data_IF_496564841805
#
_entry.id   IF_496564841805
#
_cell.length_a   1.000
_cell.length_b   1.000
_cell.length_c   1.000
_cell.angle_alpha   90.00
_cell.angle_beta   90.00
_cell.angle_gamma   90.00
#
_symmetry.space_group_name_H-M   'P 1'
#
loop_
_entity.id
_entity.type
_entity.pdbx_description
1 polymer ?
#
# COMPACT_ATOMS: atom_id res chain seq x y z
N UNK A 1 -2.51 -8.44 -8.97
CA UNK A 1 -2.47 -7.53 -7.67
C UNK A 1 -3.85 -7.42 -7.20
N UNK A 2 -4.79 -6.45 -8.26
CA UNK A 2 -6.22 -6.11 -7.62
C UNK A 2 -6.78 -6.79 -6.69
N UNK A 3 -7.09 -8.69 -6.97
CA UNK A 3 -7.30 -9.66 -5.57
C UNK A 3 -6.62 -9.45 -4.50
N UNK A 4 -5.62 -8.82 -4.41
CA UNK A 4 -5.14 -9.02 -3.06
C UNK A 4 -5.55 -7.65 -2.35
N UNK A 5 -5.98 -6.65 -2.89
CA UNK A 5 -6.11 -5.52 -2.73
C UNK A 5 -7.93 -5.69 -2.33
N UNK A 6 -8.45 -5.99 -3.17
CA UNK A 6 -10.10 -6.22 -2.96
C UNK A 6 -10.57 -7.63 -2.36
N UNK A 7 -10.16 -8.39 -2.21
CA UNK A 7 -10.25 -9.84 -1.21
C UNK A 7 -12.07 -10.22 -2.29
N UNK A 8 -12.48 -10.21 -0.96
CA UNK A 8 -14.01 -10.92 -1.51
C UNK A 8 -14.45 -10.00 -2.60
N UNK A 9 -14.20 -8.87 -2.45
CA UNK A 9 -14.99 -7.57 -3.60
C UNK A 9 -14.32 -7.66 -4.44
N UNK A 10 -13.42 -8.66 -5.14
CA UNK A 10 -12.74 -8.88 -6.28
C UNK A 10 -13.98 -8.80 -7.29
N UNK A 11 -13.84 -8.31 -8.39
CA UNK A 11 -14.71 -7.97 -9.39
C UNK A 11 -13.79 -8.48 -10.48
N UNK A 12 -13.24 -9.55 -11.74
CA UNK A 12 -12.86 -9.74 -12.58
C UNK A 12 -13.59 -8.38 -13.98
N UNK A 13 -14.29 -8.53 -13.81
CA UNK A 13 -14.78 -7.43 -15.34
C UNK A 13 -14.49 -6.17 -14.87
N UNK A 14 -14.91 -5.92 -13.82
CA UNK A 14 -14.23 -4.46 -13.37
C UNK A 14 -12.42 -4.17 -13.09
N UNK A 15 -11.91 -5.47 -12.93
CA UNK A 15 -10.32 -5.26 -12.77
C UNK A 15 -10.02 -5.53 -14.61
N UNK A 16 -10.37 -5.91 -15.44
CA UNK A 16 -10.13 -5.94 -16.45
C UNK A 16 -10.63 -4.60 -17.36
N UNK A 17 -11.17 -3.99 -16.96
CA UNK A 17 -12.11 -2.94 -17.55
C UNK A 17 -10.92 -2.16 -17.05
N UNK A 18 -10.38 -1.72 -15.99
CA UNK A 18 -9.67 -0.80 -15.23
C UNK A 18 -7.95 -1.18 -15.95
N UNK A 19 -7.84 -2.35 -16.13
CA UNK A 19 -6.40 -2.29 -16.81
C UNK A 19 -6.26 -2.37 -18.25
N UNK A 20 -7.88 -2.65 -18.56
CA UNK A 20 -7.53 -2.24 -20.30
C UNK A 20 -7.70 -0.12 -20.99
N UNK A 21 -7.94 0.34 -19.96
CA UNK A 21 -8.17 1.67 -19.56
C UNK A 21 -6.78 2.11 -19.52
N UNK A 22 -5.67 1.21 -18.39
CA UNK A 22 -4.66 2.04 -18.13
C UNK A 22 -3.67 1.57 -19.25
N UNK A 23 -4.02 0.37 -19.84
CA UNK A 23 -3.24 -0.69 -20.82
C UNK A 23 -3.21 0.45 -22.33
N UNK A 24 -4.36 1.29 -22.63
CA UNK A 24 -4.50 1.74 -23.62
C UNK A 24 -4.19 3.38 -23.52
N UNK A 25 -3.89 3.64 -22.12
CA UNK A 25 -3.11 5.53 -21.90
C UNK A 25 -1.88 5.09 -22.13
N UNK A 26 -1.06 4.06 -21.65
CA UNK A 26 0.19 4.14 -21.62
C UNK A 26 0.78 2.96 -22.60
N UNK A 27 1.63 3.19 -23.54
CA UNK A 27 2.26 2.42 -24.45
C UNK A 27 3.19 1.51 -23.45
N UNK A 28 3.69 0.45 -24.13
CA UNK A 28 4.62 -0.20 -23.95
C UNK A 28 5.25 -0.82 -22.49
N UNK A 29 4.22 -0.92 -21.88
CA UNK A 29 3.77 -1.87 -20.54
C UNK A 29 3.99 -3.02 -20.16
N UNK A 30 4.93 -3.16 -19.44
CA UNK A 30 5.63 -5.06 -19.50
C UNK A 30 5.05 -4.83 -18.32
N UNK A 31 4.32 -6.38 -18.11
CA UNK A 31 3.97 -7.09 -17.03
C UNK A 31 5.12 -7.34 -16.07
N UNK A 32 4.72 -6.90 -14.81
CA UNK A 32 5.66 -7.19 -13.31
C UNK A 32 6.50 -8.75 -13.86
N UNK A 33 7.82 -9.23 -13.67
CA UNK A 33 8.12 -10.47 -13.34
C UNK A 33 7.84 -11.02 -12.21
N UNK A 34 7.19 -10.05 -11.08
CA UNK A 34 7.00 -10.66 -9.87
C UNK A 34 5.38 -11.34 -9.81
N UNK A 35 5.23 -12.36 -9.96
CA UNK A 35 3.97 -13.01 -9.89
C UNK A 35 3.63 -13.85 -8.21
N UNK A 36 2.14 -14.05 -8.20
CA UNK A 36 1.99 -14.89 -7.35
C UNK A 36 0.43 -15.47 -7.79
N UNK A 37 0.61 -16.70 -7.51
CA UNK A 37 -0.51 -17.19 -7.99
C UNK A 37 -1.91 -16.97 -7.51
N UNK A 38 -3.08 -16.55 -8.75
CA UNK A 38 -4.28 -15.57 -7.81
C UNK A 38 -5.36 -16.75 -7.07
N UNK A 39 -4.97 -17.54 -6.61
CA UNK A 39 -5.71 -18.68 -5.57
C UNK A 39 -5.35 -18.28 -4.25
N UNK A 40 -3.78 -18.12 -4.27
CA UNK A 40 -3.15 -17.84 -2.66
C UNK A 40 -3.27 -16.26 -2.65
N UNK A 41 -3.74 -15.30 -3.09
CA UNK A 41 -3.91 -13.85 -2.81
C UNK A 41 -5.19 -13.92 -1.84
N UNK A 42 -6.38 -14.13 -1.11
CA UNK A 42 -6.97 -14.37 -0.46
C UNK A 42 -6.52 -14.75 0.72
N UNK A 43 -5.84 -15.95 1.29
CA UNK A 43 -4.86 -15.93 1.87
C UNK A 43 -3.74 -16.09 2.38
N UNK A 44 -3.08 -14.85 1.55
CA UNK A 44 -1.75 -14.26 1.25
C UNK A 44 -0.67 -14.28 2.47
N UNK A 45 0.07 -14.32 2.75
CA UNK A 45 0.86 -13.93 4.09
C UNK A 45 2.04 -14.33 3.90
N UNK A 46 3.26 -13.63 4.00
CA UNK A 46 4.87 -13.47 3.94
C UNK A 46 5.02 -14.88 4.27
N UNK A 47 5.00 -14.81 5.52
CA UNK A 47 5.78 -16.13 6.26
C UNK A 47 4.38 -16.22 7.29
N UNK A 48 4.56 -17.57 8.00
CA UNK A 48 3.15 -17.94 9.00
C UNK A 48 3.93 -17.28 10.32
N UNK A 49 2.66 -15.91 10.98
CA UNK A 49 2.75 -15.30 11.93
C UNK A 49 3.05 -13.59 11.34
N UNK A 50 3.18 -13.35 10.40
CA UNK A 50 3.11 -12.22 9.69
C UNK A 50 1.72 -11.98 9.20
N UNK A 51 1.05 -10.33 9.07
CA UNK A 51 0.27 -9.92 8.81
C UNK A 51 -0.52 -10.33 7.58
N UNK A 52 -1.65 -10.41 8.02
CA UNK A 52 -2.58 -10.54 6.27
C UNK A 52 -3.21 -9.47 5.96
N UNK A 53 -4.27 -9.05 5.26
CA UNK A 53 -5.02 -8.40 4.28
C UNK A 53 -5.61 -7.16 5.67
N UNK A 54 -6.38 -8.58 6.37
CA UNK A 54 -7.35 -7.95 7.33
C UNK A 54 -6.62 -7.50 8.78
N UNK A 55 -4.96 -7.19 8.60
CA UNK A 55 -4.52 -6.82 9.30
C UNK A 55 -4.41 -5.53 9.69
N UNK A 56 -5.13 -4.53 9.03
CA UNK A 56 -4.91 -3.16 8.80
C UNK A 56 -4.31 -2.44 10.22
N UNK A 57 -3.41 -1.26 10.02
CA UNK A 57 -2.60 -0.68 10.81
C UNK A 57 -3.80 0.51 11.00
N UNK A 58 -4.38 1.08 12.30
CA UNK A 58 -4.86 2.13 12.52
C UNK A 58 -3.77 3.09 12.78
N UNK A 59 -3.26 4.23 12.47
CA UNK A 59 -2.47 5.27 12.50
C UNK A 59 -2.92 6.98 13.01
N UNK A 60 -4.71 7.06 13.23
CA UNK A 60 -4.98 7.89 13.41
C UNK A 60 -6.37 7.68 13.69
N UNK A 61 -7.30 8.42 14.93
CA UNK A 61 -8.63 8.20 14.97
C UNK A 61 -9.17 9.86 15.04
N UNK A 62 -10.13 10.51 14.72
CA UNK A 62 -10.70 11.37 15.17
C UNK A 62 -11.37 11.96 13.67
N UNK A 63 -12.30 12.72 14.14
CA UNK A 63 -13.65 13.41 13.43
C UNK A 63 -12.90 14.83 12.61
N UNK A 64 -11.53 15.11 12.73
CA UNK A 64 -10.78 15.68 12.06
C UNK A 64 -9.49 15.81 11.05
N UNK A 65 -9.42 14.48 11.22
CA UNK A 65 -8.29 14.10 9.87
C UNK A 65 -7.76 14.63 8.96
N UNK A 66 -9.23 14.62 8.15
CA UNK A 66 -8.87 15.88 6.76
C UNK A 66 -8.24 17.18 6.96
N UNK A 67 -9.10 17.81 8.24
CA UNK A 67 -8.36 18.75 8.37
C UNK A 67 -7.34 19.08 8.84
N UNK A 68 -6.52 18.19 9.51
CA UNK A 68 -5.17 17.84 10.45
C UNK A 68 -4.35 17.83 9.14
N UNK A 69 -4.57 17.00 7.91
CA UNK A 69 -3.79 16.85 6.59
C UNK A 69 -3.50 17.93 5.67
N UNK A 70 -4.59 18.78 5.72
CA UNK A 70 -4.48 19.98 4.78
C UNK A 70 -3.10 20.56 5.18
N UNK A 71 -3.23 21.18 3.47
CA UNK A 71 -1.30 21.82 3.07
C UNK A 71 -0.39 20.75 3.66
N UNK A 72 -0.43 19.59 4.70
CA UNK A 72 0.72 19.52 4.79
C UNK A 72 1.51 18.33 3.79
N UNK A 73 2.62 19.04 3.54
CA UNK A 73 3.44 18.49 2.58
C UNK A 73 4.14 17.34 2.29
N UNK A 74 3.46 16.26 3.25
CA UNK A 74 3.81 14.94 3.23
C UNK A 74 2.80 14.44 2.29
N UNK A 75 1.87 15.00 2.25
CA UNK A 75 0.69 14.53 1.37
C UNK A 75 0.92 14.97 -0.10
N UNK A 76 0.56 14.15 -0.85
CA UNK A 76 1.43 14.44 -2.47
C UNK A 76 -0.39 14.27 -3.31
N UNK A 77 -1.17 13.69 -2.84
CA UNK A 77 -2.88 13.09 -3.64
C UNK A 77 -3.76 13.04 -2.31
N UNK A 78 -4.95 13.49 -2.50
CA UNK A 78 -6.22 12.97 -2.10
C UNK A 78 -6.97 12.57 -3.40
N UNK A 79 -8.28 11.35 -2.98
CA UNK A 79 -8.68 10.78 -3.89
C UNK A 79 -9.94 10.49 -3.01
N UNK A 80 -11.28 11.16 -3.20
CA UNK A 80 -11.97 11.32 -2.67
C UNK A 80 -13.29 9.53 -3.50
N UNK A 81 -13.30 8.80 -2.58
CA UNK A 81 -14.23 7.45 -3.14
C UNK A 81 -15.40 7.54 -3.19
N UNK A 82 -16.23 7.24 -4.20
CA UNK A 82 -17.65 7.03 -3.81
C UNK A 82 -18.33 6.48 -2.56
N UNK A 83 -17.65 6.04 -2.20
CA UNK A 83 -18.45 5.48 -0.72
C UNK A 83 -17.90 6.58 0.47
N UNK A 84 -17.43 7.20 0.13
CA UNK A 84 -17.14 8.33 0.96
C UNK A 84 -15.96 8.55 2.35
N UNK A 85 -15.03 7.42 1.46
CA UNK A 85 -13.62 7.19 1.85
C UNK A 85 -13.01 8.33 1.53
N UNK A 86 -11.74 8.33 1.75
CA UNK A 86 -10.45 9.00 1.33
C UNK A 86 -9.37 8.56 1.28
N UNK A 87 -8.80 8.34 0.20
CA UNK A 87 -7.64 7.96 -0.02
C UNK A 87 -5.98 9.11 -0.25
N UNK A 88 -5.31 8.77 0.62
CA UNK A 88 -4.34 9.55 0.69
C UNK A 88 -2.78 9.08 0.19
N UNK A 89 -1.84 9.61 -0.54
CA UNK A 89 -0.38 9.03 -0.53
C UNK A 89 0.43 10.14 0.42
N UNK A 90 1.06 9.58 0.79
CA UNK A 90 2.13 10.10 2.35
C UNK A 90 3.52 9.62 1.67
N UNK A 91 4.37 10.64 1.28
CA UNK A 91 5.79 10.71 1.81
C UNK A 91 6.29 9.95 2.72
N UNK A 92 7.02 8.97 2.80
CA UNK A 92 7.84 8.36 3.58
C UNK A 92 8.69 9.86 4.41
N UNK A 93 9.48 9.61 5.05
CA UNK A 93 10.65 10.23 5.56
C UNK A 93 11.74 9.53 5.21
N UNK A 94 13.21 10.33 4.71
CA UNK A 94 14.22 10.29 3.44
C UNK A 94 15.03 8.95 4.30
N UNK A 95 15.11 8.33 4.98
CA UNK A 95 15.60 7.65 5.68
C UNK A 95 14.79 6.06 5.39
N UNK A 96 13.65 6.10 5.80
CA UNK A 96 12.64 5.48 5.68
C UNK A 96 12.55 5.41 3.68
N UNK A 97 12.06 5.89 3.28
CA UNK A 97 11.95 5.90 1.79
C UNK A 97 12.97 5.41 0.97
N UNK A 98 14.25 4.99 1.27
CA UNK A 98 15.51 4.38 0.63
C UNK A 98 15.59 3.21 0.56
N UNK A 99 14.49 2.11 1.37
CA UNK A 99 14.29 0.55 1.69
C UNK A 99 14.03 0.24 -0.01
N UNK A 100 13.36 1.26 -0.94
CA UNK A 100 12.85 0.32 -2.07
C UNK A 100 14.67 0.39 -3.23
N UNK A 101 15.39 1.22 -2.90
CA UNK A 101 17.41 0.87 -3.15
C UNK A 101 17.66 -0.54 -2.76
N UNK A 102 17.31 -0.71 -1.54
CA UNK A 102 17.89 -2.36 -0.66
C UNK A 102 16.86 -3.41 -1.47
N UNK A 103 15.84 -3.56 -1.77
CA UNK A 103 15.09 -4.41 -2.09
C UNK A 103 14.48 -4.59 -3.41
N UNK A 104 14.97 -3.82 -4.16
CA UNK A 104 14.43 -3.18 -5.62
C UNK A 104 13.71 -2.37 -6.19
N UNK A 105 13.94 -1.50 -6.99
CA UNK A 105 12.43 -0.42 -7.38
C UNK A 105 11.56 -0.88 -8.48
N UNK A 106 11.77 -2.41 -8.64
CA UNK A 106 10.75 -2.98 -9.91
C UNK A 106 9.33 -2.69 -9.54
N UNK A 107 9.03 -2.60 -8.44
CA UNK A 107 7.94 -2.45 -7.57
C UNK A 107 7.71 -0.91 -7.02
N UNK A 108 8.14 0.33 -7.17
CA UNK A 108 8.32 1.31 -6.95
C UNK A 108 7.12 2.12 -6.16
N UNK A 109 5.64 1.39 -7.15
CA UNK A 109 4.33 1.24 -6.74
C UNK A 109 3.84 1.40 -4.91
N UNK A 110 5.09 0.97 -4.64
CA UNK A 110 4.93 1.41 -2.73
C UNK A 110 5.02 2.71 -2.34
N UNK A 111 5.69 3.77 -3.45
CA UNK A 111 5.97 5.31 -2.99
C UNK A 111 4.88 5.77 -3.85
N UNK A 112 4.08 7.16 -3.27
CA UNK A 112 3.87 7.09 -2.06
C UNK A 112 3.06 6.29 -1.38
N UNK A 113 3.06 6.53 0.00
CA UNK A 113 2.32 5.01 0.62
C UNK A 113 0.88 5.10 1.03
N UNK A 114 -0.09 4.60 0.65
CA UNK A 114 -1.67 4.89 0.78
C UNK A 114 -1.77 4.91 2.66
N UNK A 115 -2.60 5.34 2.53
CA UNK A 115 -3.57 5.26 3.83
C UNK A 115 -4.81 5.94 3.18
N UNK A 116 -5.63 5.26 4.14
CA UNK A 116 -7.20 5.21 3.93
C UNK A 116 -7.83 5.91 5.08
N UNK A 117 -8.71 6.80 4.71
CA UNK A 117 -9.47 7.70 6.10
C UNK A 117 -11.08 7.39 5.60
N UNK A 118 -11.68 6.68 6.60
CA UNK A 118 -12.63 6.23 6.34
C UNK A 118 -13.57 6.25 7.99
N UNK A 119 -15.04 6.71 8.37
CA UNK A 119 -15.38 6.42 9.42
C UNK A 119 -14.14 7.10 10.96
N UNK A 120 -13.74 8.45 10.52
CA UNK A 120 -13.23 8.78 10.96
C UNK A 120 -11.67 7.86 11.87
N UNK A 121 -11.28 6.91 11.14
CA UNK A 121 -10.13 6.28 10.88
C UNK A 121 -9.47 6.21 10.08
N UNK A 122 -8.35 7.08 10.21
CA UNK A 122 -7.13 6.33 9.14
C UNK A 122 -6.06 5.36 9.27
N UNK A 123 -6.33 4.56 8.61
CA UNK A 123 -5.65 2.98 8.43
C UNK A 123 -4.49 2.98 7.16
N UNK A 124 -3.61 2.03 7.37
CA UNK A 124 -2.58 2.05 6.61
C UNK A 124 -2.93 -0.27 6.44
N UNK A 125 -2.00 -0.52 5.43
CA UNK A 125 -2.04 -2.02 5.26
C UNK A 125 -0.85 -2.13 6.56
N UNK A 126 -0.84 -2.79 6.64
CA UNK A 126 0.44 -3.25 7.67
C UNK A 126 1.21 -3.24 6.49
N UNK A 127 2.90 -2.66 6.87
CA UNK A 127 3.71 -2.67 5.78
C UNK A 127 4.49 -4.20 5.79
N UNK A 128 4.38 -4.99 6.83
CA UNK A 128 5.18 -6.26 6.33
C UNK A 128 4.32 -6.71 5.01
N UNK A 129 3.06 -6.76 5.29
CA UNK A 129 2.01 -7.34 4.18
C UNK A 129 1.76 -6.43 3.15
N UNK A 130 2.07 -5.09 2.54
CA UNK A 130 2.10 -4.04 2.07
C UNK A 130 3.19 -4.61 1.25
N UNK A 131 4.50 -4.74 1.87
CA UNK A 131 6.01 -4.89 0.94
C UNK A 131 6.11 -6.39 0.74
N UNK A 132 5.42 -7.54 1.04
CA UNK A 132 5.98 -8.36 0.54
C UNK A 132 5.00 -8.92 -0.21
N UNK A 133 3.27 -8.61 -0.04
CA UNK A 133 2.15 -8.46 -1.52
C UNK A 133 3.14 -7.65 -3.21
N UNK A 134 3.91 -6.97 -2.78
CA UNK A 134 4.20 -6.11 -3.88
C UNK A 134 5.17 -6.64 -4.40
N UNK A 135 6.10 -7.78 -3.44
CA UNK A 135 7.61 -8.06 -3.79
C UNK A 135 7.37 -9.26 -3.27
N UNK A 136 6.19 -10.15 -4.00
CA UNK A 136 5.80 -11.69 -3.73
C UNK A 136 6.81 -13.00 -3.99
N UNK A 137 8.63 -12.31 -4.51
CA UNK A 137 9.83 -13.12 -4.81
C UNK A 137 10.76 -12.77 -4.00
N UNK A 138 10.39 -11.66 -2.83
CA UNK A 138 11.01 -11.10 -1.82
C UNK A 138 11.91 -12.16 -1.43
N UNK A 139 12.65 -12.97 -0.61
CA UNK A 139 13.24 -13.76 -0.03
C UNK A 139 13.32 -13.00 1.64
N UNK A 140 13.19 -14.36 2.90
CA UNK A 140 13.28 -13.54 3.44
C UNK A 140 14.47 -12.89 4.46
N UNK A 141 15.82 -13.44 3.79
CA UNK A 141 16.95 -12.31 3.70
C UNK A 141 17.14 -11.38 3.47
N UNK A 142 16.25 -11.05 1.93
CA UNK A 142 16.29 -9.56 2.14
C UNK A 142 15.54 -9.01 2.57
N UNK A 143 14.29 -9.34 3.03
CA UNK A 143 13.23 -8.50 4.46
C UNK A 143 14.01 -8.73 5.28
N UNK A 144 14.88 -9.04 5.77
CA UNK A 144 15.59 -8.96 6.98
C UNK A 144 16.68 -7.45 6.91
N UNK A 145 16.91 -7.13 5.51
CA UNK A 145 17.54 -6.11 5.29
C UNK A 145 17.13 -4.41 5.65
N UNK A 146 15.94 -4.92 6.16
CA UNK A 146 14.72 -3.40 6.06
C UNK A 146 13.96 -4.27 7.49
N UNK A 147 14.34 -4.96 7.90
CA UNK A 147 13.33 -5.12 9.24
C UNK A 147 12.97 -3.96 9.93
N UNK A 148 13.67 -3.16 10.41
CA UNK A 148 13.12 -1.53 10.97
C UNK A 148 12.55 -0.67 10.00
N UNK A 149 12.14 -1.03 8.40
CA UNK A 149 11.48 -0.20 7.85
C UNK A 149 9.88 -0.24 8.10
N UNK A 150 9.40 -1.16 8.50
CA UNK A 150 7.65 -1.53 8.28
C UNK A 150 7.40 -0.68 9.62
N UNK A 151 8.11 -0.49 10.97
CA UNK A 151 7.79 0.35 12.29
C UNK A 151 8.03 1.76 12.06
N UNK A 152 9.02 1.73 10.95
CA UNK A 152 9.31 3.84 10.32
C UNK A 152 8.32 3.75 9.65
N UNK A 153 7.71 3.65 8.88
CA UNK A 153 6.50 3.53 7.91
C UNK A 153 5.40 4.30 8.74
N UNK A 154 5.02 3.15 9.49
CA UNK A 154 3.88 3.36 10.33
C UNK A 154 4.34 4.89 11.29
N UNK A 155 5.24 4.97 12.00
CA UNK A 155 5.57 6.51 12.67
C UNK A 155 5.76 8.07 11.48
N UNK A 156 5.93 7.49 10.08
CA UNK A 156 6.14 8.50 8.96
C UNK A 156 4.52 9.05 8.92
N UNK A 157 3.91 7.41 8.97
CA UNK A 157 2.92 8.45 8.43
C UNK A 157 1.76 8.52 9.65
N UNK A 158 1.70 8.17 10.68
CA UNK A 158 1.27 8.74 12.20
C UNK A 158 1.32 9.82 12.75
N UNK A 159 2.94 10.83 11.79
CA UNK A 159 3.09 12.28 12.13
C UNK A 159 1.95 13.36 10.92
N UNK A 160 1.65 12.53 10.20
CA UNK A 160 1.10 13.50 8.92
C UNK A 160 -0.31 14.26 9.55
N UNK A 161 -0.87 13.11 10.90
CA UNK A 161 -2.17 13.30 11.35
C UNK A 161 -1.84 14.26 13.07
N UNK A 162 -0.74 14.78 13.31
CA UNK A 162 0.01 15.40 14.54
C UNK A 162 -0.42 16.80 14.08
#
# INVERSE_FOLDING_TARGET
MSKAFMQDNYDEKVARSALKKITGNFENLLNSKDKLKFQLLPKYQFMSGMPQYQDMVMIARGNDLLKKIKNNKKVVFEQKLDNGATLIGVILGRRTNKFTGRIGTNNAALLPYPVLIENGEAKILDPKYYISVMYPLLQMSEFMTIATVPGAIIKDCEKVFK
#
